data_IF_089591701529
#
_entry.id   IF_089591701529
#
_cell.length_a   1.000
_cell.length_b   1.000
_cell.length_c   1.000
_cell.angle_alpha   90.00
_cell.angle_beta   90.00
_cell.angle_gamma   90.00
#
_symmetry.space_group_name_H-M   'P 1'
#
loop_
_entity.id
_entity.type
_entity.pdbx_description
1 polymer ?
#
# COMPACT_ATOMS: atom_id res chain seq x y z
N UNK A 1 -34.97 2.92 -1.75
CA UNK A 1 -33.70 2.32 -0.65
C UNK A 1 -33.42 1.62 -1.01
N UNK A 2 -31.80 1.56 -1.45
CA UNK A 2 -31.33 0.40 -2.11
C UNK A 2 -31.34 -1.22 -1.39
N UNK A 3 -31.81 -2.15 -2.23
CA UNK A 3 -31.82 -3.55 -1.82
C UNK A 3 -30.30 -3.84 -1.47
N UNK A 4 -29.37 -3.66 -1.01
CA UNK A 4 -28.02 -3.89 -0.76
C UNK A 4 -27.94 -2.82 0.89
N UNK A 5 -28.51 -2.15 0.83
CA UNK A 5 -28.59 -1.16 2.04
C UNK A 5 -29.10 -2.15 3.31
N UNK A 6 -30.42 -2.76 2.86
CA UNK A 6 -31.74 -3.24 3.72
C UNK A 6 -30.60 -4.77 4.23
N UNK A 7 -29.74 -5.08 2.97
CA UNK A 7 -28.97 -6.46 3.01
C UNK A 7 -27.88 -5.90 4.47
N UNK A 8 -27.22 -5.14 4.24
CA UNK A 8 -26.11 -4.65 4.65
C UNK A 8 -26.59 -4.08 6.20
N UNK A 9 -27.98 -3.79 6.40
CA UNK A 9 -28.53 -3.32 7.83
C UNK A 9 -28.84 -4.53 8.48
N UNK A 10 -29.10 -5.37 7.60
CA UNK A 10 -30.03 -6.98 8.44
C UNK A 10 -28.40 -8.08 8.73
N UNK A 11 -27.35 -7.82 8.51
CA UNK A 11 -26.50 -8.65 8.74
C UNK A 11 -25.70 -7.91 9.98
N UNK A 12 -25.31 -6.69 9.58
CA UNK A 12 -25.04 -5.43 11.08
C UNK A 12 -25.42 -5.92 12.65
N UNK A 13 -26.37 -6.18 12.74
CA UNK A 13 -26.77 -7.00 14.18
C UNK A 13 -25.90 -7.85 14.58
N UNK A 14 -25.17 -8.99 13.43
CA UNK A 14 -24.44 -10.11 13.43
C UNK A 14 -23.09 -9.23 14.46
N UNK A 15 -22.69 -7.98 14.44
CA UNK A 15 -21.65 -7.64 14.35
C UNK A 15 -21.41 -6.61 15.21
N UNK A 16 -22.48 -6.12 15.65
CA UNK A 16 -22.18 -4.77 16.86
C UNK A 16 -22.66 -5.54 18.04
N UNK A 17 -21.87 -4.87 19.27
CA UNK A 17 -21.36 -5.21 20.41
C UNK A 17 -22.57 -6.58 21.11
N UNK A 18 -22.38 -7.15 21.22
CA UNK A 18 -22.93 -8.82 22.16
C UNK A 18 -24.02 -9.59 20.79
N UNK A 19 -23.62 -9.14 19.57
CA UNK A 19 -23.36 -10.25 18.44
C UNK A 19 -22.53 -11.58 18.50
N UNK A 20 -22.89 -12.44 17.96
CA UNK A 20 -22.16 -13.73 17.77
C UNK A 20 -20.32 -13.56 16.98
N UNK A 21 -20.67 -12.43 16.19
CA UNK A 21 -19.49 -11.70 15.33
C UNK A 21 -18.93 -10.48 15.52
N UNK A 22 -19.48 -10.17 16.63
CA UNK A 22 -18.79 -9.02 17.35
C UNK A 22 -16.60 -8.86 16.70
N UNK A 23 -16.21 -9.67 17.13
CA UNK A 23 -14.71 -9.63 16.35
C UNK A 23 -14.44 -8.90 15.18
N UNK A 24 -15.10 -9.28 14.36
CA UNK A 24 -15.56 -8.94 12.90
C UNK A 24 -16.03 -7.70 12.74
N UNK A 25 -16.73 -6.90 13.78
CA UNK A 25 -17.22 -5.71 13.44
C UNK A 25 -16.29 -4.73 12.84
N UNK A 26 -15.13 -4.48 13.02
CA UNK A 26 -14.05 -3.39 12.52
C UNK A 26 -14.27 -3.58 10.86
N UNK A 27 -14.22 -5.27 10.77
CA UNK A 27 -14.43 -5.58 8.94
C UNK A 27 -15.11 -5.19 8.46
N UNK A 28 -16.31 -5.67 8.70
CA UNK A 28 -18.05 -4.97 8.63
C UNK A 28 -17.84 -3.73 8.33
N UNK A 29 -17.54 -2.63 9.43
CA UNK A 29 -17.67 -1.34 9.43
C UNK A 29 -17.03 -0.37 8.32
N UNK A 30 -15.83 -1.57 8.08
CA UNK A 30 -15.00 -0.78 6.99
C UNK A 30 -15.58 -1.07 5.30
N UNK A 31 -16.33 -2.63 5.15
CA UNK A 31 -17.05 -2.81 3.74
C UNK A 31 -18.06 -2.01 3.67
N UNK A 32 -19.07 -1.52 4.82
CA UNK A 32 -20.09 -0.76 4.70
C UNK A 32 -19.46 0.51 4.22
N UNK A 33 -18.69 1.36 5.09
CA UNK A 33 -18.44 2.74 5.18
C UNK A 33 -17.53 2.30 3.70
N UNK A 34 -17.17 2.07 2.92
CA UNK A 34 -16.51 2.03 1.66
C UNK A 34 -17.45 1.80 0.88
N UNK A 35 -18.79 1.29 1.01
CA UNK A 35 -20.11 1.12 -0.21
C UNK A 35 -20.82 2.41 0.15
N UNK A 36 -21.05 2.74 1.62
CA UNK A 36 -21.96 3.74 2.15
C UNK A 36 -20.97 4.78 3.12
N UNK A 37 -21.76 5.97 3.19
CA UNK A 37 -21.84 6.87 3.88
C UNK A 37 -22.32 6.57 5.56
N UNK A 38 -21.32 6.58 6.58
CA UNK A 38 -22.02 6.70 7.88
C UNK A 38 -23.10 7.46 8.39
N UNK A 39 -24.19 6.68 8.67
CA UNK A 39 -25.39 6.89 8.97
C UNK A 39 -25.33 7.90 10.51
N UNK A 40 -24.46 7.88 11.39
CA UNK A 40 -24.25 8.13 12.84
C UNK A 40 -24.45 9.62 12.68
N UNK A 41 -25.08 10.42 12.92
CA UNK A 41 -24.81 12.15 13.18
C UNK A 41 -24.57 12.71 14.74
N UNK A 42 -23.84 13.45 14.52
CA UNK A 42 -23.56 14.37 16.06
C UNK A 42 -24.75 14.97 16.39
N UNK A 43 -25.20 14.39 17.99
CA UNK A 43 -26.10 14.77 18.14
C UNK A 43 -26.28 15.84 19.51
N UNK A 44 -24.78 15.71 20.09
CA UNK A 44 -24.48 16.95 20.87
C UNK A 44 -23.21 18.16 19.94
N UNK A 45 -23.41 19.58 20.92
CA UNK A 45 -21.72 19.83 20.76
C UNK A 45 -20.43 19.43 20.78
N UNK A 46 -19.66 20.17 20.32
CA UNK A 46 -19.53 21.15 19.29
C UNK A 46 -19.43 20.20 17.81
N UNK A 47 -20.76 20.70 16.55
CA UNK A 47 -21.02 20.35 15.27
C UNK A 47 -20.28 21.24 14.65
N UNK A 48 -18.75 20.79 14.84
CA UNK A 48 -18.02 21.59 13.77
C UNK A 48 -18.28 20.52 12.85
N UNK A 49 -18.89 20.83 11.60
CA UNK A 49 -19.21 20.31 10.27
C UNK A 49 -17.82 20.89 9.32
N UNK A 50 -16.72 19.75 9.27
CA UNK A 50 -15.62 20.15 8.29
C UNK A 50 -15.99 19.22 7.07
N UNK A 51 -16.00 19.87 5.88
CA UNK A 51 -16.17 19.45 4.41
C UNK A 51 -14.32 18.34 4.40
N UNK A 52 -13.54 18.45 5.13
CA UNK A 52 -12.31 17.80 5.44
C UNK A 52 -12.32 16.12 5.97
N UNK A 53 -12.55 15.29 5.66
CA UNK A 53 -12.49 13.96 6.59
C UNK A 53 -11.54 13.44 6.18
N UNK A 54 -11.04 12.70 7.09
CA UNK A 54 -9.20 11.89 7.27
C UNK A 54 -9.76 10.83 5.78
N UNK A 55 -10.79 10.37 5.55
CA UNK A 55 -10.63 9.44 4.08
C UNK A 55 -10.12 10.04 2.57
N UNK A 56 -11.09 11.65 3.01
CA UNK A 56 -10.39 12.52 1.44
C UNK A 56 -9.42 12.35 1.48
N UNK A 57 -8.80 12.97 2.72
CA UNK A 57 -7.56 13.67 2.94
C UNK A 57 -6.48 12.49 2.78
N UNK A 58 -6.31 11.28 2.94
CA UNK A 58 -5.69 10.13 2.55
C UNK A 58 -5.45 10.12 1.22
N UNK A 59 -6.87 9.54 0.67
CA UNK A 59 -7.26 9.71 -0.92
C UNK A 59 -6.82 11.00 -1.72
N UNK A 60 -6.55 11.83 -0.69
CA UNK A 60 -5.73 13.09 -2.05
C UNK A 60 -4.23 12.66 -1.75
N UNK A 61 -4.07 12.62 -0.63
CA UNK A 61 -2.32 12.18 -0.73
C UNK A 61 -1.73 10.87 -1.44
N UNK A 62 -2.72 9.75 -1.85
CA UNK A 62 -2.34 8.71 -2.04
C UNK A 62 -1.93 9.13 -4.04
N UNK A 63 -3.71 9.78 -4.53
CA UNK A 63 -3.12 10.47 -5.67
C UNK A 63 -2.41 11.69 -6.23
N UNK A 64 -1.99 12.48 -5.35
CA UNK A 64 -0.88 13.03 -4.84
C UNK A 64 0.26 12.64 -5.53
N UNK A 65 1.08 11.26 -4.86
CA UNK A 65 1.99 10.12 -5.19
C UNK A 65 2.12 10.08 -6.20
N UNK A 66 0.71 9.75 -7.24
CA UNK A 66 0.40 8.97 -8.51
C UNK A 66 1.55 9.40 -9.93
N UNK A 67 1.70 10.63 -9.93
CA UNK A 67 2.75 11.40 -10.81
C UNK A 67 4.39 10.81 -10.25
N UNK A 68 4.62 10.72 -9.20
CA UNK A 68 5.95 10.75 -8.38
C UNK A 68 5.70 8.88 -8.71
N UNK A 69 4.92 8.32 -8.93
CA UNK A 69 5.16 6.70 -9.11
C UNK A 69 5.39 6.05 -10.50
N UNK A 70 4.37 6.98 -11.02
CA UNK A 70 4.75 7.02 -12.94
C UNK A 70 5.99 7.35 -13.41
N UNK A 71 6.60 8.79 -12.92
CA UNK A 71 7.86 9.20 -12.79
C UNK A 71 9.13 8.08 -12.63
N UNK A 72 8.94 7.12 -11.19
CA UNK A 72 9.33 6.09 -10.71
C UNK A 72 9.72 4.87 -11.74
N UNK A 73 8.29 4.83 -12.24
CA UNK A 73 8.68 3.09 -12.75
C UNK A 73 8.99 3.68 -14.36
N UNK A 74 8.83 4.96 -15.28
CA UNK A 74 9.60 5.53 -15.92
C UNK A 74 11.52 5.47 -15.93
N UNK A 75 11.90 5.80 -14.81
CA UNK A 75 12.89 6.07 -14.44
C UNK A 75 13.71 4.75 -14.53
N UNK A 76 12.82 3.69 -13.87
CA UNK A 76 13.54 2.53 -13.37
C UNK A 76 13.57 1.30 -15.14
N UNK A 77 12.45 1.73 -15.68
CA UNK A 77 12.75 1.10 -16.80
C UNK A 77 13.38 1.81 -17.97
N UNK A 78 13.92 3.02 -17.91
CA UNK A 78 14.80 3.78 -18.90
C UNK A 78 16.06 3.38 -18.18
N UNK A 79 16.33 3.33 -17.55
CA UNK A 79 17.68 2.70 -16.79
C UNK A 79 17.47 1.24 -17.36
N UNK A 80 17.05 0.52 -17.32
CA UNK A 80 17.02 -1.08 -17.51
C UNK A 80 17.05 -1.47 -18.66
N UNK A 81 16.53 -0.86 -19.83
CA UNK A 81 16.37 -1.15 -21.23
C UNK A 81 17.73 -0.02 -21.74
N UNK A 82 18.27 1.01 -21.32
CA UNK A 82 19.46 1.78 -21.82
C UNK A 82 20.48 0.50 -21.47
N UNK A 83 20.80 0.00 -20.07
CA UNK A 83 21.62 -0.99 -19.44
C UNK A 83 21.67 -2.15 -20.96
N UNK A 84 20.27 -2.52 -20.82
CA UNK A 84 19.37 -3.92 -22.03
C UNK A 84 20.84 -3.38 -23.16
N UNK A 85 20.19 -2.40 -23.89
CA UNK A 85 20.75 -1.76 -25.04
C UNK A 85 22.42 -1.56 -24.91
N UNK A 86 23.22 -1.54 -23.98
CA UNK A 86 24.49 -1.58 -24.00
C UNK A 86 25.35 -2.84 -23.75
N UNK A 87 24.30 -3.85 -23.57
CA UNK A 87 24.84 -5.26 -23.46
C UNK A 87 24.52 -6.14 -24.17
N UNK A 88 23.48 -4.96 -25.05
CA UNK A 88 23.38 -6.54 -26.48
C UNK A 88 22.09 -7.14 -26.14
N UNK A 89 21.44 -7.38 -25.21
CA UNK A 89 20.35 -7.91 -24.39
C UNK A 89 18.82 -7.70 -25.00
N UNK A 90 18.50 -8.29 -26.40
CA UNK A 90 17.55 -7.78 -27.28
C UNK A 90 16.39 -8.27 -25.94
N UNK A 91 16.31 -9.62 -25.50
CA UNK A 91 15.30 -10.22 -24.71
C UNK A 91 15.62 -10.55 -23.42
N UNK A 92 14.42 -9.88 -22.63
CA UNK A 92 14.59 -10.02 -21.29
C UNK A 92 13.94 -11.81 -21.02
N UNK A 93 14.98 -12.69 -20.23
CA UNK A 93 14.80 -13.94 -20.20
C UNK A 93 13.96 -14.28 -18.58
N UNK A 94 12.30 -15.12 -19.18
CA UNK A 94 12.24 -15.61 -18.22
C UNK A 94 10.57 -14.91 -18.12
N UNK A 95 9.62 -14.95 -16.84
CA UNK A 95 8.46 -14.28 -16.38
C UNK A 95 8.20 -13.26 -16.85
N UNK A 96 8.98 -11.97 -16.21
CA UNK A 96 8.58 -10.73 -16.15
C UNK A 96 9.16 -10.48 -17.91
N UNK A 97 9.46 -10.92 -18.55
CA UNK A 97 10.07 -10.96 -20.54
C UNK A 97 8.84 -11.63 -21.15
N UNK A 98 8.39 -12.65 -20.60
CA UNK A 98 7.23 -13.66 -21.43
C UNK A 98 5.59 -12.41 -21.08
N UNK A 99 5.73 -12.10 -19.38
CA UNK A 99 4.50 -10.92 -19.52
C UNK A 99 4.60 -9.54 -20.26
N UNK A 100 5.88 -8.79 -20.58
CA UNK A 100 6.35 -7.68 -21.29
C UNK A 100 6.07 -7.88 -22.49
N UNK A 101 6.31 -8.84 -23.51
CA UNK A 101 6.33 -9.45 -24.61
C UNK A 101 4.89 -9.74 -25.29
N UNK A 102 3.87 -10.32 -23.89
CA UNK A 102 2.43 -10.09 -24.10
C UNK A 102 1.48 -8.79 -24.36
N UNK A 103 2.48 -8.06 -23.23
CA UNK A 103 1.65 -6.53 -23.43
C UNK A 103 2.66 -5.82 -24.46
N UNK A 104 3.15 -6.12 -25.19
CA UNK A 104 3.70 -5.41 -26.43
C UNK A 104 4.88 -4.44 -26.21
N UNK A 105 5.48 -4.91 -25.05
CA UNK A 105 6.50 -4.29 -24.82
C UNK A 105 8.01 -4.52 -25.81
N UNK A 106 8.64 -3.58 -26.02
CA UNK A 106 9.42 -3.71 -27.43
C UNK A 106 11.07 -3.41 -26.86
N UNK A 107 11.39 -3.31 -25.80
CA UNK A 107 12.48 -3.14 -25.19
C UNK A 107 12.97 -1.72 -25.10
N UNK A 108 12.76 -0.87 -25.96
CA UNK A 108 13.51 0.11 -26.39
C UNK A 108 13.58 1.48 -25.29
N UNK A 109 14.78 2.39 -25.61
CA UNK A 109 15.12 2.90 -24.02
C UNK A 109 14.47 4.45 -24.50
N UNK A 110 14.07 4.81 -26.16
CA UNK A 110 13.19 5.94 -26.39
C UNK A 110 11.66 5.47 -26.43
N UNK A 111 11.07 4.91 -26.07
CA UNK A 111 10.15 4.55 -26.03
C UNK A 111 9.29 4.55 -24.90
N UNK A 112 8.43 5.91 -24.54
CA UNK A 112 8.03 5.67 -22.78
C UNK A 112 6.69 4.62 -23.05
N UNK A 113 6.12 4.20 -23.83
CA UNK A 113 5.71 2.99 -22.68
C UNK A 113 6.40 1.72 -22.87
N UNK A 114 7.42 1.71 -23.32
CA UNK A 114 8.57 0.22 -23.27
C UNK A 114 9.11 0.51 -21.75
N UNK A 115 9.72 1.94 -21.81
CA UNK A 115 9.96 1.46 -20.32
C UNK A 115 9.20 1.94 -19.26
N UNK A 116 7.72 2.61 -19.43
CA UNK A 116 6.83 2.82 -18.42
C UNK A 116 6.37 1.11 -18.10
N UNK A 117 6.10 -0.09 -18.92
CA UNK A 117 5.98 -1.28 -18.70
C UNK A 117 6.64 -2.42 -17.90
N UNK A 118 8.32 -1.91 -18.45
CA UNK A 118 9.32 -2.50 -17.90
C UNK A 118 9.30 -2.13 -16.15
N UNK A 119 9.50 -0.63 -16.13
CA UNK A 119 9.41 -0.63 -14.50
C UNK A 119 8.42 -0.66 -13.66
N UNK A 120 6.76 -1.15 -14.21
CA UNK A 120 5.62 -1.39 -13.79
C UNK A 120 5.81 -2.80 -13.52
N UNK A 121 6.33 -3.26 -13.89
CA UNK A 121 6.87 -5.25 -13.85
C UNK A 121 7.96 -4.91 -12.50
N UNK A 122 8.58 -3.82 -12.20
CA UNK A 122 9.37 -4.22 -11.10
C UNK A 122 8.55 -3.76 -9.88
N UNK A 123 7.96 -2.13 -10.35
CA UNK A 123 7.12 -2.26 -8.75
C UNK A 123 6.27 -2.32 -8.32
N UNK A 124 5.20 -2.86 -9.39
CA UNK A 124 3.80 -3.07 -9.06
C UNK A 124 4.00 -4.47 -8.10
N UNK A 125 4.94 -5.31 -8.21
CA UNK A 125 4.82 -6.78 -7.28
C UNK A 125 5.63 -6.24 -6.09
N UNK A 126 6.36 -4.94 -5.72
CA UNK A 126 6.65 -4.28 -4.42
C UNK A 126 5.24 -3.69 -3.18
N UNK A 127 4.55 -2.73 -4.50
CA UNK A 127 3.08 -1.99 -3.72
C UNK A 127 2.14 -3.30 -3.21
N UNK A 128 1.90 -4.46 -4.56
CA UNK A 128 1.08 -5.38 -3.80
C UNK A 128 1.65 -6.53 -2.96
N UNK A 129 2.67 -6.54 -2.46
CA UNK A 129 3.09 -7.17 -1.69
C UNK A 129 3.00 -6.20 -0.21
N UNK A 130 3.73 -5.05 -0.47
CA UNK A 130 3.40 -4.00 0.93
C UNK A 130 1.74 -3.73 1.51
N UNK A 131 0.88 -3.76 0.12
CA UNK A 131 -0.01 -3.23 0.42
C UNK A 131 -0.99 -4.63 0.94
N UNK A 132 -1.14 -6.18 0.56
CA UNK A 132 -1.29 -7.34 1.53
C UNK A 132 -1.05 -8.12 2.85
N UNK A 133 0.83 -7.49 2.54
CA UNK A 133 1.32 -7.81 4.11
C UNK A 133 0.50 -7.23 5.03
N UNK A 134 1.05 -5.87 5.17
CA UNK A 134 0.54 -4.43 5.76
C UNK A 134 -0.60 -4.72 6.42
N UNK A 135 -1.59 -4.68 4.72
CA UNK A 135 -3.21 -4.87 5.13
C UNK A 135 -3.94 -6.02 5.87
N UNK A 136 -3.05 -7.19 5.84
CA UNK A 136 -3.60 -8.02 6.92
C UNK A 136 -2.81 -8.10 8.48
N UNK A 137 -1.96 -7.29 8.22
CA UNK A 137 -1.55 -6.86 10.06
C UNK A 137 -2.42 -6.22 10.22
N UNK A 138 -2.60 -5.05 9.44
CA UNK A 138 -3.59 -3.96 10.10
C UNK A 138 -5.26 -4.79 10.51
N UNK A 139 -5.98 -5.48 9.99
CA UNK A 139 -7.10 -5.71 10.27
C UNK A 139 -7.05 -7.05 11.28
N UNK A 140 -5.72 -7.92 11.25
CA UNK A 140 -5.94 -8.33 12.36
C UNK A 140 -5.49 -7.74 14.01
N UNK A 141 -5.01 -6.50 14.00
CA UNK A 141 -4.96 -5.58 15.04
C UNK A 141 -6.25 -4.67 15.13
N UNK A 142 -6.93 -4.43 13.84
CA UNK A 142 -8.10 -3.98 14.67
C UNK A 142 -9.17 -4.83 14.89
N UNK A 143 -9.18 -5.93 14.48
CA UNK A 143 -9.91 -7.15 14.84
C UNK A 143 -9.82 -7.62 16.77
N UNK A 144 -8.25 -7.23 16.96
CA UNK A 144 -7.70 -8.22 18.50
C UNK A 144 -8.32 -6.69 19.12
N UNK A 145 -7.83 -5.27 18.90
CA UNK A 145 -8.19 -4.05 19.70
C UNK A 145 -9.65 -3.85 19.38
N UNK A 146 -10.64 -4.05 18.67
CA UNK A 146 -11.94 -3.72 18.30
C UNK A 146 -11.90 -2.44 17.92
N UNK A 147 -11.04 -1.97 17.24
CA UNK A 147 -10.82 -0.62 17.08
C UNK A 147 -11.24 -0.19 15.02
N UNK A 148 -12.20 0.53 14.33
CA UNK A 148 -12.06 0.78 13.17
C UNK A 148 -10.73 0.61 12.38
N UNK A 149 -10.79 -0.20 11.41
CA UNK A 149 -9.24 0.27 10.11
C UNK A 149 -9.09 1.79 9.87
N UNK A 150 -8.12 1.99 9.66
CA UNK A 150 -7.97 3.57 9.31
C UNK A 150 -7.48 3.60 8.03
N UNK A 151 -8.14 4.28 7.05
CA UNK A 151 -7.69 4.51 5.46
C UNK A 151 -6.09 4.93 5.49
N UNK A 152 -5.24 5.27 6.72
CA UNK A 152 -4.22 5.73 6.54
C UNK A 152 -2.95 4.88 5.87
N UNK A 153 -3.24 3.67 6.31
CA UNK A 153 -2.58 3.08 5.24
C UNK A 153 -2.16 2.89 4.03
N UNK A 154 -3.61 3.02 3.22
CA UNK A 154 -3.22 3.50 1.74
C UNK A 154 -1.94 4.48 1.43
N UNK A 155 -1.89 5.82 2.19
CA UNK A 155 -0.46 6.38 2.22
C UNK A 155 0.61 5.77 2.65
N UNK A 156 0.46 4.84 3.91
CA UNK A 156 1.79 4.11 4.18
C UNK A 156 2.38 3.32 3.55
N UNK A 157 1.49 2.08 2.69
CA UNK A 157 1.90 1.43 1.84
C UNK A 157 2.92 1.94 0.49
N UNK A 158 1.99 3.30 -0.24
CA UNK A 158 2.33 3.62 -1.33
C UNK A 158 3.70 4.48 -1.01
N UNK A 159 3.97 5.09 0.09
CA UNK A 159 4.93 5.48 0.42
C UNK A 159 6.07 4.64 0.57
N UNK A 160 5.88 3.25 1.58
CA UNK A 160 6.89 2.61 1.58
C UNK A 160 7.39 1.80 0.47
N UNK A 161 6.33 1.83 -1.08
CA UNK A 161 6.92 0.75 -1.51
C UNK A 161 8.03 2.02 -2.25
N UNK A 162 7.27 3.11 -2.57
CA UNK A 162 8.28 4.13 -3.20
C UNK A 162 9.87 4.31 -2.74
N UNK A 163 9.82 3.87 -1.49
CA UNK A 163 11.15 4.00 -0.69
C UNK A 163 12.28 3.26 -0.75
N UNK A 164 11.75 2.10 -1.69
CA UNK A 164 12.40 0.67 -1.63
C UNK A 164 13.19 0.92 -3.07
N UNK A 165 14.66 -0.40 -3.16
CA UNK A 165 15.18 -0.45 -4.52
C UNK A 165 14.28 -1.24 -5.21
N UNK A 166 14.28 -1.27 -6.36
CA UNK A 166 13.08 -1.72 -7.32
C UNK A 166 13.75 -3.54 -7.59
N UNK A 167 15.01 -3.60 -6.90
CA UNK A 167 15.53 -5.17 -7.10
C UNK A 167 15.42 -5.65 -6.05
N UNK A 168 14.92 -5.30 -4.61
CA UNK A 168 14.01 -5.94 -3.33
C UNK A 168 13.81 -7.02 -3.54
N UNK A 169 14.02 -8.38 -2.79
CA UNK A 169 13.24 -9.46 -2.55
C UNK A 169 12.18 -9.55 -1.86
N UNK A 170 11.16 -9.77 -2.60
CA UNK A 170 9.98 -9.86 -2.16
C UNK A 170 9.39 -10.01 -1.06
N UNK A 171 9.97 -10.80 -0.18
CA UNK A 171 9.65 -11.52 0.88
C UNK A 171 10.50 -10.39 1.79
N UNK A 172 11.24 -9.88 1.63
CA UNK A 172 12.07 -8.47 2.23
C UNK A 172 11.11 -7.56 2.38
N UNK A 173 10.45 -7.26 1.11
CA UNK A 173 9.27 -6.32 0.91
C UNK A 173 8.50 -6.53 2.70
N UNK A 174 7.64 -7.56 2.44
CA UNK A 174 6.83 -8.05 3.98
C UNK A 174 7.26 -8.45 5.04
N UNK A 175 8.71 -8.42 4.77
CA UNK A 175 9.26 -8.10 6.42
C UNK A 175 9.24 -6.81 6.88
N UNK A 176 9.71 -5.73 5.98
CA UNK A 176 9.46 -4.55 6.29
C UNK A 176 8.44 -3.95 6.45
N UNK A 177 7.27 -4.10 5.80
CA UNK A 177 6.14 -3.57 6.36
C UNK A 177 5.54 -4.18 6.96
N UNK A 178 5.64 -5.24 7.32
CA UNK A 178 5.17 -6.35 8.73
C UNK A 178 5.95 -5.71 10.29
N UNK A 179 7.73 -5.07 9.97
CA UNK A 179 7.88 -4.21 11.28
C UNK A 179 7.85 -3.27 11.10
N UNK A 180 7.34 -2.13 9.88
CA UNK A 180 7.22 -0.98 10.24
C UNK A 180 5.48 -0.37 10.82
N UNK A 181 4.58 -1.79 10.21
CA UNK A 181 3.13 -1.50 10.61
C UNK A 181 2.73 -2.31 12.38
N UNK A 182 3.67 -3.40 12.41
CA UNK A 182 3.53 -3.94 14.18
C UNK A 182 4.07 -3.25 14.87
N UNK A 183 5.34 -2.47 15.07
CA UNK A 183 5.88 -2.12 15.70
C UNK A 183 6.00 -0.51 16.11
N UNK A 184 6.53 -0.35 14.08
CA UNK A 184 6.40 1.66 14.43
C UNK A 184 4.73 2.05 14.37
N UNK A 185 3.91 0.89 14.23
CA UNK A 185 2.54 1.93 14.38
C UNK A 185 1.01 0.95 15.41
N UNK A 186 1.13 -0.40 15.50
CA UNK A 186 0.28 -1.03 16.28
C UNK A 186 0.63 -1.31 17.70
N UNK A 187 1.81 -1.32 18.06
CA UNK A 187 2.60 -1.62 19.44
C UNK A 187 1.97 -0.16 20.49
N UNK A 188 1.83 0.87 19.51
CA UNK A 188 1.27 2.12 20.27
C UNK A 188 0.40 2.34 20.04
N UNK A 189 -0.77 1.26 19.45
CA UNK A 189 -2.12 1.76 19.82
C UNK A 189 -2.61 1.90 18.60
N UNK A 190 -2.00 1.96 17.46
CA UNK A 190 -2.37 2.29 15.89
C UNK A 190 -2.44 3.73 15.74
N UNK A 191 -3.09 4.74 14.31
CA UNK A 191 -3.17 5.73 13.92
C UNK A 191 -3.52 6.61 14.81
N UNK A 192 -2.44 7.57 15.32
CA UNK A 192 -2.52 8.96 15.27
C UNK A 192 -1.61 9.10 17.09
N UNK A 193 -1.19 7.68 17.34
CA UNK A 193 -0.87 7.16 18.57
C UNK A 193 0.83 6.95 18.01
N UNK A 194 1.05 6.69 17.25
CA UNK A 194 2.38 6.29 16.46
C UNK A 194 3.45 7.54 16.49
N UNK A 195 4.53 7.31 17.31
CA UNK A 195 5.53 8.54 17.53
C UNK A 195 6.68 8.75 16.18
N UNK A 196 6.70 6.91 15.22
CA UNK A 196 7.50 7.53 14.15
C UNK A 196 6.53 7.19 13.39
N UNK A 197 6.94 7.35 11.53
CA UNK A 197 6.49 7.17 10.81
C UNK A 197 6.61 5.68 10.04
N UNK A 198 5.44 5.24 10.08
CA UNK A 198 5.64 3.65 10.23
C UNK A 198 6.43 2.82 8.77
N UNK A 199 6.65 3.99 7.86
CA UNK A 199 6.91 3.09 6.27
C UNK A 199 8.56 3.86 6.28
N UNK A 200 8.69 4.58 7.12
CA UNK A 200 10.16 5.17 7.31
C UNK A 200 10.81 4.01 8.36
N UNK A 201 9.68 3.27 9.25
CA UNK A 201 10.47 2.67 10.48
C UNK A 201 10.86 1.17 9.52
N UNK A 202 9.97 0.70 8.90
CA UNK A 202 10.02 -0.11 8.15
C UNK A 202 11.53 -0.07 7.10
N UNK A 203 11.69 0.86 6.39
CA UNK A 203 12.92 0.97 6.07
C UNK A 203 14.00 0.94 6.71
N UNK A 204 14.22 1.73 7.58
CA UNK A 204 15.34 1.68 8.27
C UNK A 204 15.53 0.19 9.27
N UNK A 205 14.43 -0.72 9.33
CA UNK A 205 14.78 -2.08 9.72
C UNK A 205 15.33 -2.50 8.84
N UNK A 206 14.74 -2.77 7.55
CA UNK A 206 15.68 -3.00 6.10
C UNK A 206 16.93 -2.71 5.60
N UNK A 207 17.17 -1.80 6.05
CA UNK A 207 18.11 -0.44 6.13
C UNK A 207 19.35 -1.08 6.94
N UNK A 208 19.28 -1.75 8.31
CA UNK A 208 20.02 -2.77 9.14
C UNK A 208 20.25 -3.81 8.80
N UNK A 209 18.87 -4.35 8.76
CA UNK A 209 19.01 -5.78 8.58
C UNK A 209 19.14 -6.87 7.59
N UNK A 210 19.04 -5.95 6.35
CA UNK A 210 19.49 -6.38 4.97
C UNK A 210 20.38 -5.40 3.98
N UNK A 211 22.08 -4.94 4.52
CA UNK A 211 21.98 -3.77 3.74
C UNK A 211 23.01 -4.08 2.69
N UNK A 212 22.90 -5.31 2.27
CA UNK A 212 23.50 -6.00 0.93
C UNK A 212 22.54 -5.22 -0.50
N UNK A 213 21.27 -5.19 0.14
CA UNK A 213 19.90 -4.69 -0.91
C UNK A 213 19.50 -3.61 -1.01
N UNK A 214 20.02 -2.55 0.09
CA UNK A 214 19.52 -1.73 0.33
C UNK A 214 21.23 -0.45 0.06
N UNK A 215 22.01 -0.96 0.39
CA UNK A 215 23.43 0.12 0.04
C UNK A 215 24.13 -0.45 -1.27
N UNK A 216 24.54 0.91 -1.91
CA UNK A 216 25.00 0.55 -3.24
C UNK A 216 26.98 -0.26 -2.78
N UNK A 217 27.18 -0.95 -3.98
CA UNK A 217 28.36 -1.41 -4.06
C UNK A 217 29.53 -0.83 -3.79
N UNK A 218 29.65 0.93 -3.51
CA UNK A 218 30.38 1.28 -3.30
C UNK A 218 29.95 2.02 -1.98
N UNK A 219 30.69 2.29 -1.20
CA UNK A 219 31.03 3.23 -0.05
C UNK A 219 31.71 3.87 -0.11
N UNK A 220 30.89 5.28 -0.65
CA UNK A 220 31.03 6.64 -1.20
C UNK A 220 32.63 7.33 0.53
#
# INVERSE_FOLDING_TARGET
MNGLRKFLDRQERHFLRGGKLEQFGALYEMVDTFLFSPSAVTRNAPHIRDAIDLKRVMIFVWLAVMPCAFMGMFNVGLQANGAMATMGIDQIVGFRGDMLAMLGAGNNPDSLWDNLLLGASYWLPIYLVTFIVGGIWEVIFAIVRGHEINEGFFVTSILFSLTLPPDIPLWQVGLGISFGVVVGKEVFGGTGKNFLNPALTGRAFLYFAYPAQMSGDMVW
#
